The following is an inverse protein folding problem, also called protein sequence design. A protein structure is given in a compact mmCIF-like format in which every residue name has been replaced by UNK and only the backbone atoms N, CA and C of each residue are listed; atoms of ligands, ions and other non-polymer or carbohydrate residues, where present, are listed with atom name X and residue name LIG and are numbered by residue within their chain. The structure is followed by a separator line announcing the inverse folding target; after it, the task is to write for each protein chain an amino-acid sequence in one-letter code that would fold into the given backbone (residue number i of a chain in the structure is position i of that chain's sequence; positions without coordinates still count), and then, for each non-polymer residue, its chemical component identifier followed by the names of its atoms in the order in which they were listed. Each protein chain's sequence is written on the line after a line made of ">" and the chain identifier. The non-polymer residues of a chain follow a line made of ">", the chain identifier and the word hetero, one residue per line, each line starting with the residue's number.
data_IF_997396680120
#
_entry.id   IF_997396680120
#
_cell.length_a   1.000
_cell.length_b   1.000
_cell.length_c   1.000
_cell.angle_alpha   90.00
_cell.angle_beta   90.00
_cell.angle_gamma   90.00
#
_symmetry.space_group_name_H-M   'P 1'
#
loop_
_entity.id
_entity.type
_entity.pdbx_description
1 polymer ?
#
# COMPACT_ATOMS: atom_id res chain seq x y z
N UNK A 1 4.12 2.30 -25.57
CA UNK A 1 4.69 2.20 -24.78
C UNK A 1 3.77 1.46 -23.25
N UNK A 2 2.61 1.29 -23.62
CA UNK A 2 1.88 1.06 -22.55
C UNK A 2 1.52 -0.38 -22.22
N UNK A 3 1.38 -0.61 -23.08
CA UNK A 3 0.67 -2.18 -22.90
C UNK A 3 2.32 -3.04 -21.92
N UNK A 4 3.03 -2.64 -22.11
CA UNK A 4 4.12 -3.20 -20.97
C UNK A 4 3.72 -2.88 -19.68
N UNK A 5 2.96 -1.61 -19.52
CA UNK A 5 3.25 -1.51 -18.14
C UNK A 5 1.48 -2.00 -17.54
N UNK A 6 0.57 -2.17 -18.13
CA UNK A 6 -0.54 -2.94 -18.08
C UNK A 6 -0.53 -4.61 -17.46
N UNK A 7 0.24 -5.11 -18.49
CA UNK A 7 0.93 -6.49 -18.12
C UNK A 7 1.63 -6.95 -16.53
N UNK A 8 2.42 -5.95 -16.87
CA UNK A 8 3.00 -5.77 -15.54
C UNK A 8 2.32 -5.95 -13.97
N UNK A 9 1.50 -4.78 -14.14
CA UNK A 9 0.26 -4.09 -13.65
C UNK A 9 -0.68 -4.97 -13.28
N UNK A 10 -1.26 -6.07 -14.45
CA UNK A 10 -2.11 -7.30 -14.27
C UNK A 10 -1.10 -8.45 -13.77
N UNK A 11 -0.49 -8.93 -13.94
CA UNK A 11 0.24 -9.79 -12.96
C UNK A 11 0.92 -9.73 -11.51
N UNK A 12 1.10 -8.15 -11.49
CA UNK A 12 0.86 -8.25 -9.56
C UNK A 12 -0.16 -7.86 -8.70
N UNK A 13 -1.15 -7.87 -9.41
CA UNK A 13 -2.51 -7.85 -8.40
C UNK A 13 -2.40 -9.37 -8.38
N UNK A 14 -2.71 -9.91 -9.09
CA UNK A 14 -2.89 -11.86 -9.16
C UNK A 14 -2.22 -12.13 -8.15
N UNK A 15 -0.69 -12.07 -8.58
CA UNK A 15 0.08 -12.26 -6.86
C UNK A 15 -0.26 -11.77 -5.96
N UNK A 16 -0.49 -10.56 -5.50
CA UNK A 16 -1.26 -10.16 -4.42
C UNK A 16 -2.71 -11.16 -4.30
N UNK A 17 -3.43 -11.55 -4.97
CA UNK A 17 -4.49 -12.01 -4.77
C UNK A 17 -4.47 -13.66 -4.24
N UNK A 18 -3.29 -14.21 -4.51
CA UNK A 18 -2.63 -15.26 -3.85
C UNK A 18 -2.56 -15.43 -2.26
N UNK A 19 -2.68 -14.37 -1.97
CA UNK A 19 -2.36 -14.29 -0.23
C UNK A 19 -3.87 -13.14 0.08
N UNK A 20 -4.38 -12.75 -0.53
CA UNK A 20 -5.79 -11.99 -0.25
C UNK A 20 -6.50 -12.20 -0.97
N UNK A 21 -7.51 -12.69 -1.32
CA UNK A 21 -8.12 -13.89 -2.50
C UNK A 21 -9.55 -12.12 -2.98
N UNK A 22 -9.29 -11.09 -1.60
CA UNK A 22 -10.87 -10.46 -1.86
C UNK A 22 -9.91 -8.94 -2.29
N UNK A 23 -8.29 -9.18 -2.35
CA UNK A 23 -7.88 -7.80 -2.69
C UNK A 23 -8.56 -7.54 -4.12
N UNK A 24 -8.74 -6.24 -4.41
CA UNK A 24 -9.47 -5.65 -5.72
C UNK A 24 -8.77 -4.45 -5.97
N UNK A 25 -8.18 -3.94 -7.38
CA UNK A 25 -8.20 -3.01 -7.63
C UNK A 25 -9.38 -1.84 -8.15
N UNK A 26 -9.23 -0.58 -7.74
CA UNK A 26 -10.09 0.62 -7.49
C UNK A 26 -9.83 1.11 -8.82
N UNK A 27 -10.17 0.58 -9.86
CA UNK A 27 -10.17 1.16 -11.39
C UNK A 27 -10.51 2.92 -11.35
N UNK A 28 -10.71 3.41 -10.57
CA UNK A 28 -11.52 4.30 -10.61
C UNK A 28 -10.82 5.77 -9.72
N UNK A 29 -10.30 5.20 -8.82
CA UNK A 29 -9.16 5.91 -8.21
C UNK A 29 -7.74 5.31 -8.69
N UNK A 30 -7.41 4.37 -9.31
CA UNK A 30 -6.24 4.17 -9.90
C UNK A 30 -5.49 5.09 -11.00
N UNK A 31 -4.59 5.47 -10.84
CA UNK A 31 -3.78 6.47 -12.51
C UNK A 31 -2.40 5.71 -12.55
N UNK A 32 -2.21 6.15 -13.85
CA UNK A 32 -1.13 5.11 -14.47
C UNK A 32 0.60 5.53 -13.53
N UNK A 33 -0.03 6.14 -12.51
CA UNK A 33 1.69 6.27 -11.30
C UNK A 33 1.34 5.75 -10.15
N UNK A 34 -0.32 5.45 -9.44
CA UNK A 34 -0.83 4.71 -8.69
C UNK A 34 -2.06 3.82 -8.41
N UNK A 35 -1.97 2.39 -7.85
CA UNK A 35 -2.76 1.75 -7.66
C UNK A 35 -3.35 2.00 -6.86
N UNK A 36 -5.07 2.01 -6.64
CA UNK A 36 -5.34 1.70 -5.37
C UNK A 36 -5.89 0.38 -5.39
N UNK A 37 -5.89 -0.04 -3.83
CA UNK A 37 -6.17 -1.15 -3.70
C UNK A 37 -7.16 -1.43 -2.73
N UNK A 38 -7.75 -1.77 -2.90
CA UNK A 38 -9.45 -2.17 -1.34
C UNK A 38 -9.15 -3.52 -0.80
N UNK A 39 -9.15 -3.39 0.11
CA UNK A 39 -8.57 -4.96 0.66
C UNK A 39 -9.16 -5.03 2.37
N UNK A 40 -10.29 -5.80 2.72
CA UNK A 40 -10.23 -6.08 4.18
C UNK A 40 -9.04 -6.09 5.56
N UNK A 41 -8.78 -5.39 5.65
CA UNK A 41 -7.56 -5.36 7.18
C UNK A 41 -8.26 -5.03 8.30
N UNK A 42 -7.85 -5.56 9.71
CA UNK A 42 -8.92 -5.33 10.97
C UNK A 42 -7.90 -4.53 11.29
N UNK A 43 -7.27 -4.87 11.68
CA UNK A 43 -5.67 -4.09 12.64
C UNK A 43 -4.36 -4.24 11.97
N UNK A 44 -3.43 -3.49 12.99
CA UNK A 44 -2.54 -2.77 12.32
C UNK A 44 -1.22 -4.19 12.16
N UNK A 45 -1.07 -5.53 12.52
CA UNK A 45 -0.71 -6.54 12.62
C UNK A 45 -0.98 -6.81 10.87
N UNK A 46 -2.41 -6.96 10.40
CA UNK A 46 -3.04 -7.12 9.09
C UNK A 46 -1.92 -6.71 7.94
N UNK A 47 -2.42 -5.25 8.49
CA UNK A 47 -1.57 -4.21 7.76
C UNK A 47 -0.02 -4.09 7.48
N UNK A 48 0.73 -4.41 9.09
CA UNK A 48 2.11 -4.68 8.41
C UNK A 48 2.66 -5.96 7.55
N UNK A 49 1.75 -7.29 8.08
CA UNK A 49 1.50 -8.38 7.14
C UNK A 49 1.29 -8.35 5.32
N UNK A 50 0.51 -7.15 5.44
CA UNK A 50 -0.27 -7.14 3.78
C UNK A 50 1.14 -6.28 3.16
N UNK A 51 2.01 -5.12 3.79
CA UNK A 51 3.58 -4.53 3.86
C UNK A 51 4.21 -5.54 3.55
N UNK A 52 4.64 -6.88 4.05
CA UNK A 52 5.19 -7.77 3.97
C UNK A 52 5.21 -8.70 2.85
N UNK A 53 3.77 -9.05 2.60
CA UNK A 53 3.59 -9.75 1.00
C UNK A 53 3.72 -8.50 -0.09
N UNK A 54 3.69 -7.81 0.09
CA UNK A 54 3.23 -6.60 -0.97
C UNK A 54 4.98 -6.60 -0.86
N UNK A 55 6.29 -6.17 -0.25
CA UNK A 55 7.44 -6.50 -0.22
C UNK A 55 7.91 -7.69 -1.05
N UNK A 56 7.09 -8.85 -0.75
CA UNK A 56 8.29 -10.02 -0.97
C UNK A 56 7.65 -9.97 -3.06
N UNK A 57 6.19 -9.47 -3.17
CA UNK A 57 5.78 -9.38 -4.66
C UNK A 57 6.49 -8.46 -5.19
N UNK A 58 6.53 -7.16 -4.67
CA UNK A 58 7.55 -5.92 -5.57
C UNK A 58 9.18 -5.96 -5.72
N UNK A 59 9.25 -7.04 -4.83
CA UNK A 59 10.61 -7.37 -4.26
C UNK A 59 11.66 -5.69 -4.08
N UNK A 60 10.51 -5.62 -2.87
CA UNK A 60 10.99 -3.89 -2.10
C UNK A 60 10.93 -4.17 -0.72
N UNK A 61 11.99 -3.08 -0.44
CA UNK A 61 12.26 -2.96 1.08
C UNK A 61 11.32 -2.15 1.40
N UNK A 62 10.62 -1.80 2.88
CA UNK A 62 9.85 -0.53 2.75
C UNK A 62 10.43 -0.14 4.32
N UNK A 63 10.49 1.02 4.33
CA UNK A 63 10.58 2.08 5.63
C UNK A 63 9.46 3.07 6.08
N UNK A 64 8.80 2.77 7.23
CA UNK A 64 8.54 3.86 7.69
C UNK A 64 8.93 5.22 7.55
N UNK A 65 8.15 6.20 6.56
CA UNK A 65 8.09 7.51 6.37
C UNK A 65 7.16 8.24 7.35
N UNK A 66 6.01 8.19 7.95
CA UNK A 66 5.56 8.53 8.75
C UNK A 66 4.06 7.69 9.13
N UNK A 67 3.63 8.43 10.48
CA UNK A 67 2.24 7.67 11.11
C UNK A 67 1.52 8.83 11.28
N UNK A 68 0.25 8.69 10.88
CA UNK A 68 -0.87 10.02 10.94
C UNK A 68 -1.05 10.09 12.77
N UNK A 69 -0.88 10.83 13.42
CA UNK A 69 -1.10 10.82 14.43
C UNK A 69 -2.42 10.90 15.27
N UNK A 70 -3.51 9.69 15.61
CA UNK A 70 -4.90 10.28 16.11
C UNK A 70 -5.75 10.19 14.89
N UNK A 71 -5.80 9.78 14.07
CA UNK A 71 -7.17 9.98 12.43
C UNK A 71 -8.21 9.65 13.36
N UNK A 72 -9.02 10.98 13.47
CA UNK A 72 -10.69 10.55 14.39
C UNK A 72 -11.43 9.83 13.28
N UNK A 73 -11.17 9.26 12.07
CA UNK A 73 -11.81 8.77 11.06
C UNK A 73 -10.80 7.40 10.51
N UNK A 74 -9.49 6.67 10.82
CA UNK A 74 -9.25 5.96 10.26
C UNK A 74 -8.83 4.90 12.06
N UNK A 75 -8.80 3.72 11.42
CA UNK A 75 -8.16 3.11 12.52
C UNK A 75 -6.49 2.56 12.73
N UNK A 76 -6.31 2.64 11.78
CA UNK A 76 -4.79 3.21 11.03
C UNK A 76 -4.48 3.82 9.59
N UNK A 77 -3.43 4.41 10.15
CA UNK A 77 -2.80 5.52 8.60
C UNK A 77 -1.36 5.17 8.91
N UNK A 78 -0.39 4.27 8.21
CA UNK A 78 0.92 4.48 8.21
C UNK A 78 1.68 4.94 6.45
N UNK A 79 2.39 5.14 6.64
CA UNK A 79 2.91 5.10 4.70
C UNK A 79 4.72 4.94 5.17
N UNK A 80 4.63 3.85 4.15
CA UNK A 80 6.33 3.74 3.93
C UNK A 80 6.58 3.91 2.60
N UNK A 81 8.22 4.01 2.60
CA UNK A 81 8.77 4.57 1.19
C UNK A 81 9.83 3.24 1.15
N UNK A 82 10.47 3.65 -0.71
CA UNK A 82 11.04 2.46 -0.72
C UNK A 82 12.98 2.83 0.18
N UNK A 83 13.26 1.91 0.78
CA UNK A 83 14.65 1.64 1.11
C UNK A 83 15.55 1.18 0.61
N UNK A 84 16.72 1.98 -0.12
CA UNK A 84 17.48 1.22 -1.23
C UNK A 84 18.75 1.13 -0.41
N UNK A 85 19.36 -0.13 0.31
CA UNK A 85 20.41 -0.74 1.03
C UNK A 85 21.61 -0.46 -0.11
N UNK A 86 21.39 -0.61 -0.81
CA UNK A 86 22.75 -0.50 -1.95
C UNK A 86 23.43 0.73 -2.02
N UNK A 87 23.17 1.81 -1.60
CA UNK A 87 24.07 3.25 -2.01
C UNK A 87 24.80 3.33 -1.04
N UNK A 88 25.63 2.91 -1.28
CA UNK A 88 27.52 3.17 -0.83
C UNK A 88 27.29 4.38 0.64
N UNK A 89 27.10 4.54 1.72
CA UNK A 89 27.20 5.79 2.68
C UNK A 89 27.68 6.89 2.23
N UNK A 90 28.70 7.35 1.34
CA UNK A 90 29.20 8.68 1.61
C UNK A 90 28.98 9.31 1.38
N UNK A 91 27.68 9.79 0.19
CA UNK A 91 27.52 11.66 0.09
C UNK A 91 25.83 11.68 -0.36
N UNK A 92 24.89 10.15 -0.33
CA UNK A 92 23.89 10.11 -0.96
C UNK A 92 23.21 10.51 -0.19
N UNK A 93 21.55 11.76 -0.51
CA UNK A 93 20.42 12.10 0.07
C UNK A 93 19.73 10.86 0.51
N UNK A 94 18.96 10.26 1.45
CA UNK A 94 18.22 9.46 1.64
C UNK A 94 17.38 9.28 1.09
N UNK A 95 16.96 8.08 0.28
CA UNK A 95 16.25 7.53 -0.99
C UNK A 95 15.62 8.90 -1.88
N UNK A 96 16.58 8.88 -2.45
CA UNK A 96 17.07 10.45 -3.68
C UNK A 96 16.20 9.72 -5.07
N UNK A 97 15.96 8.20 -5.23
CA UNK A 97 16.11 7.60 -6.41
C UNK A 97 14.59 6.92 -6.46
N UNK A 98 14.43 6.16 -5.59
CA UNK A 98 13.06 5.43 -5.62
C UNK A 98 11.68 6.56 -4.53
N UNK A 99 11.39 7.19 -5.78
CA UNK A 99 9.91 7.53 -5.63
C UNK A 99 8.69 7.50 -5.05
N UNK A 100 9.20 5.43 -5.36
CA UNK A 100 7.99 4.35 -5.13
C UNK A 100 7.25 4.73 -3.44
N UNK A 101 6.17 5.18 -3.13
CA UNK A 101 5.19 5.37 -1.87
C UNK A 101 3.85 4.16 -1.58
N UNK A 102 4.00 3.23 -0.30
CA UNK A 102 3.11 2.79 0.07
C UNK A 102 2.26 3.24 1.30
N UNK A 103 0.83 3.54 1.07
CA UNK A 103 -0.12 3.88 2.24
C UNK A 103 -1.14 3.03 2.34
N UNK A 104 -1.22 2.58 3.93
CA UNK A 104 -1.78 1.98 3.70
C UNK A 104 -3.10 2.29 4.95
N UNK A 105 -3.88 2.71 4.90
CA UNK A 105 -5.34 3.54 5.17
C UNK A 105 -6.70 2.36 5.42
N UNK A 106 -6.57 2.00 7.09
CA UNK A 106 -8.03 1.92 7.66
C UNK A 106 -9.04 2.50 7.98
N UNK A 107 -10.09 2.17 7.27
CA UNK A 107 -11.01 2.93 7.32
C UNK A 107 -11.50 2.59 9.11
N UNK A 108 -12.41 3.37 9.84
CA UNK A 108 -13.51 3.07 11.03
C UNK A 108 -14.47 2.92 10.37
N UNK A 109 -14.88 1.76 10.85
CA UNK A 109 -15.96 0.79 10.35
C UNK A 109 -17.34 1.67 10.89
N UNK A 110 -17.48 3.20 10.60
CA UNK A 110 -18.46 3.36 11.31
C UNK A 110 -20.01 3.07 11.22
N UNK A 111 -20.37 1.97 11.95
CA UNK A 111 -21.84 1.42 11.55
C UNK A 111 -22.84 2.62 11.85
N UNK A 112 -23.17 3.29 11.26
CA UNK A 112 -23.80 4.33 10.67
C UNK A 112 -25.54 3.36 11.10
N UNK A 113 -25.96 3.30 12.52
CA UNK A 113 -27.26 2.98 12.48
C UNK A 113 -28.30 3.54 11.60
N UNK A 114 -28.58 3.21 10.48
CA UNK A 114 -29.99 3.50 9.81
C UNK A 114 -30.93 2.61 11.08
N UNK A 115 -31.19 3.57 11.90
CA UNK A 115 -32.56 3.20 12.69
C UNK A 115 -33.46 3.12 11.16
N UNK A 116 -33.98 1.76 10.52
CA UNK A 116 -35.20 1.61 10.33
C UNK A 116 -36.36 2.26 10.77
N UNK A 117 -36.93 3.17 10.59
CA UNK A 117 -38.02 3.90 11.12
C UNK A 117 -39.23 3.18 10.01
#
# INVERSE_FOLDING_TARGET
>A
MEIVQEIVQKNFVSQLQEFYPYCIEDTDKSTPEKIVLRINLENEEEAENFKNSYSVVSNTNWIVYGCTPNPQRFVFSKTWICHNSNRHKQNARRNADCKAKLSIVIKKNNQGHKKER
#
